data_IF_811476204586
#
_entry.id   IF_811476204586
#
_cell.length_a   1.000
_cell.length_b   1.000
_cell.length_c   1.000
_cell.angle_alpha   90.00
_cell.angle_beta   90.00
_cell.angle_gamma   90.00
#
_symmetry.space_group_name_H-M   'P 1'
#
loop_
_entity.id
_entity.type
_entity.pdbx_description
1 polymer ?
#
# COMPACT_ATOMS: atom_id res chain seq x y z
N UNK A 1 29.68 1.87 18.23
CA UNK A 1 30.18 1.90 16.73
C UNK A 1 30.33 0.16 16.26
N UNK A 2 29.91 -0.66 15.53
CA UNK A 2 30.12 -1.32 15.04
C UNK A 2 29.70 -2.19 13.86
N UNK A 3 30.23 -1.90 12.86
CA UNK A 3 30.45 -2.02 11.54
C UNK A 3 30.21 -3.73 11.17
N UNK A 4 29.32 -4.10 10.45
CA UNK A 4 29.32 -5.34 9.64
C UNK A 4 29.03 -5.05 8.33
N UNK A 5 30.12 -5.18 7.36
CA UNK A 5 30.21 -5.00 6.14
C UNK A 5 29.28 -6.90 6.19
N UNK A 6 28.50 -7.07 5.09
CA UNK A 6 28.09 -7.98 4.60
C UNK A 6 28.54 -7.75 3.06
N UNK A 7 29.43 -7.99 2.20
CA UNK A 7 29.78 -7.81 0.97
C UNK A 7 29.15 -9.09 0.34
N UNK A 8 28.37 -8.90 -0.44
CA UNK A 8 28.15 -9.16 -1.75
C UNK A 8 27.02 -8.34 -2.29
N UNK A 9 28.14 -8.06 -3.69
CA UNK A 9 27.74 -7.22 -4.48
C UNK A 9 26.21 -7.05 -4.67
N UNK A 10 26.46 -5.22 -4.58
CA UNK A 10 24.57 -4.69 -4.92
C UNK A 10 25.04 -4.17 -6.14
N UNK A 11 24.81 -4.57 -7.28
CA UNK A 11 24.38 -3.81 -8.40
C UNK A 11 23.45 -3.08 -7.98
N UNK A 12 23.48 -1.63 -7.74
CA UNK A 12 22.43 -0.72 -7.37
C UNK A 12 21.62 -1.24 -9.26
N UNK A 13 20.52 -2.00 -9.68
CA UNK A 13 19.27 -1.44 -10.78
C UNK A 13 19.51 -0.14 -10.04
N UNK A 14 20.26 0.51 -11.56
CA UNK A 14 19.80 1.81 -11.62
C UNK A 14 18.71 1.45 -12.67
N UNK A 15 17.56 2.03 -11.71
CA UNK A 15 15.98 2.56 -12.60
C UNK A 15 16.44 3.36 -13.86
N UNK A 16 16.58 2.66 -14.84
CA UNK A 16 16.72 3.37 -15.95
C UNK A 16 15.51 4.36 -15.45
N UNK A 17 15.91 5.46 -15.85
CA UNK A 17 14.77 6.50 -15.28
C UNK A 17 13.45 6.20 -16.90
N UNK A 18 12.70 5.57 -16.30
CA UNK A 18 11.46 5.50 -17.21
C UNK A 18 11.26 6.77 -18.29
N UNK A 19 11.11 6.98 -19.15
CA UNK A 19 11.05 8.02 -19.95
C UNK A 19 9.10 8.37 -19.61
N UNK A 20 8.85 7.85 -18.90
CA UNK A 20 7.76 8.71 -18.40
C UNK A 20 7.36 9.20 -17.32
N UNK A 21 6.95 10.58 -17.38
CA UNK A 21 6.75 11.26 -16.58
C UNK A 21 6.27 11.26 -14.95
N UNK A 22 5.71 10.29 -14.80
CA UNK A 22 4.68 9.57 -13.78
C UNK A 22 6.02 8.66 -12.80
N UNK A 23 5.76 9.34 -11.61
CA UNK A 23 6.72 9.17 -10.45
C UNK A 23 5.95 8.15 -10.13
N UNK A 24 6.96 6.65 -9.67
CA UNK A 24 6.36 5.37 -9.00
C UNK A 24 6.00 5.61 -7.35
N UNK A 25 5.00 4.82 -7.76
CA UNK A 25 4.35 4.96 -5.97
C UNK A 25 5.11 4.91 -5.07
N UNK A 26 5.70 3.10 -5.20
CA UNK A 26 6.67 2.72 -4.30
C UNK A 26 7.68 2.70 -4.63
N UNK A 27 9.00 3.04 -4.01
CA UNK A 27 10.25 3.42 -4.50
C UNK A 27 11.25 2.61 -3.12
N UNK A 28 12.14 1.83 -4.18
CA UNK A 28 12.98 1.04 -3.16
C UNK A 28 12.05 -0.07 -3.31
N UNK A 29 12.68 -0.85 -4.66
CA UNK A 29 11.84 -2.41 -4.53
C UNK A 29 12.76 -3.53 -4.56
N UNK A 30 14.02 -3.12 -4.30
CA UNK A 30 15.05 -4.23 -4.11
C UNK A 30 15.12 -4.81 -2.94
N UNK A 31 13.99 -4.03 -1.78
CA UNK A 31 14.01 -4.63 -0.61
C UNK A 31 12.80 -5.90 -0.70
N UNK A 32 12.13 -6.38 -1.91
CA UNK A 32 10.81 -7.14 -2.29
C UNK A 32 11.31 -8.47 -2.59
N UNK A 33 12.77 -9.07 -2.52
CA UNK A 33 12.85 -10.14 -3.41
C UNK A 33 12.61 -11.55 -2.45
N UNK A 34 12.16 -12.13 -2.68
CA UNK A 34 11.55 -13.72 -2.99
C UNK A 34 11.65 -13.45 -1.01
N UNK A 35 11.01 -13.73 -0.66
CA UNK A 35 10.94 -13.66 1.01
C UNK A 35 10.48 -14.88 1.27
N UNK A 36 10.76 -16.23 1.68
CA UNK A 36 10.58 -17.27 2.58
C UNK A 36 9.92 -17.15 3.80
N UNK A 37 9.93 -16.28 4.47
CA UNK A 37 9.63 -16.24 5.89
C UNK A 37 8.82 -14.37 6.00
N UNK A 38 8.04 -14.39 5.78
CA UNK A 38 7.28 -13.04 5.83
C UNK A 38 6.93 -12.09 6.89
N UNK A 39 7.14 -13.16 8.11
CA UNK A 39 7.75 -12.25 9.37
C UNK A 39 9.12 -11.68 9.32
N UNK A 40 9.58 -12.47 9.04
CA UNK A 40 11.67 -12.28 9.69
C UNK A 40 11.83 -11.29 8.51
N UNK A 41 11.16 -11.30 7.12
CA UNK A 41 11.84 -9.99 6.63
C UNK A 41 10.68 -8.66 6.91
N UNK A 42 9.21 -8.18 7.22
CA UNK A 42 8.25 -7.01 7.96
C UNK A 42 9.48 -6.87 9.09
N UNK A 43 9.80 -7.77 10.25
CA UNK A 43 10.94 -7.42 11.28
C UNK A 43 12.25 -6.67 10.84
N UNK A 44 13.10 -7.32 9.65
CA UNK A 44 14.23 -6.40 9.54
C UNK A 44 14.01 -5.62 8.92
N UNK A 45 13.13 -5.28 7.78
CA UNK A 45 12.37 -3.77 7.31
C UNK A 45 12.18 -2.53 8.17
N UNK A 46 11.59 -3.39 9.05
CA UNK A 46 10.67 -2.19 10.64
C UNK A 46 12.05 -1.79 11.12
N UNK A 47 12.86 -2.34 11.49
CA UNK A 47 14.82 -2.15 12.06
C UNK A 47 15.37 -1.38 11.35
N UNK A 48 15.20 -1.43 9.78
CA UNK A 48 15.75 -0.99 8.91
C UNK A 48 14.86 0.76 8.96
N UNK A 49 13.90 0.59 9.06
CA UNK A 49 12.65 2.19 8.84
C UNK A 49 13.05 2.65 10.16
N UNK A 50 12.87 1.93 11.45
CA UNK A 50 13.23 2.89 12.80
C UNK A 50 14.62 3.59 12.83
N UNK A 51 15.35 3.14 11.80
CA UNK A 51 16.70 3.94 11.95
C UNK A 51 16.89 5.19 10.89
N UNK A 52 16.12 5.00 9.49
CA UNK A 52 16.51 5.68 7.93
C UNK A 52 15.35 6.71 8.31
N UNK A 53 14.25 6.47 9.00
CA UNK A 53 12.72 7.04 8.67
C UNK A 53 12.85 7.23 7.20
N UNK A 54 13.29 6.91 6.50
CA UNK A 54 12.76 7.19 5.32
C UNK A 54 11.32 6.74 4.61
N UNK A 55 10.58 7.66 4.36
CA UNK A 55 9.14 7.60 3.59
C UNK A 55 9.28 6.27 2.88
N UNK A 56 9.80 6.01 1.65
CA UNK A 56 9.94 5.15 0.84
C UNK A 56 9.68 3.88 1.37
N UNK A 57 10.63 3.74 2.41
CA UNK A 57 10.45 2.75 3.00
C UNK A 57 9.17 2.32 3.93
N UNK A 58 8.81 3.21 4.46
CA UNK A 58 7.78 3.26 5.99
C UNK A 58 6.63 2.91 4.85
N UNK A 59 6.30 3.63 3.10
CA UNK A 59 5.23 3.00 2.52
C UNK A 59 5.14 1.64 1.99
N UNK A 60 6.15 1.29 1.46
CA UNK A 60 6.57 -0.41 1.17
C UNK A 60 6.16 -1.25 2.79
N UNK A 61 6.37 -0.75 4.05
CA UNK A 61 6.31 -1.31 4.83
C UNK A 61 5.06 -1.63 5.39
N UNK A 62 4.12 -0.18 5.12
CA UNK A 62 3.23 -0.69 5.54
C UNK A 62 1.75 -1.16 4.63
N UNK A 63 2.33 -0.87 3.23
CA UNK A 63 1.19 -1.89 2.04
C UNK A 63 1.86 -3.56 1.92
N UNK A 64 3.14 -4.35 2.87
CA UNK A 64 3.22 -5.37 2.40
C UNK A 64 2.79 -5.94 3.94
N UNK A 65 2.64 -5.23 4.95
CA UNK A 65 2.23 -6.01 6.51
C UNK A 65 0.78 -5.88 6.48
N UNK A 66 0.13 -5.00 5.55
CA UNK A 66 -1.37 -4.90 5.23
C UNK A 66 -1.74 -6.06 4.48
N UNK A 67 -1.16 -6.52 2.80
CA UNK A 67 -0.84 -7.88 2.44
C UNK A 67 -0.82 -8.97 3.21
N UNK A 68 0.25 -8.83 3.96
CA UNK A 68 0.66 -10.47 5.15
C UNK A 68 -0.69 -10.22 6.06
N UNK A 69 -1.09 -9.16 6.52
CA UNK A 69 -2.38 -9.60 7.54
C UNK A 69 -3.64 -9.93 6.57
N UNK A 70 -3.67 -9.62 5.72
CA UNK A 70 -4.98 -9.78 4.36
C UNK A 70 -4.97 -11.46 4.47
N UNK A 71 -3.86 -11.81 4.07
CA UNK A 71 -3.59 -13.10 3.94
C UNK A 71 -3.60 -14.10 5.24
N UNK A 72 -3.37 -13.29 6.24
CA UNK A 72 -3.49 -14.40 7.58
C UNK A 72 -5.02 -14.57 7.76
N UNK A 73 -5.99 -13.26 7.48
CA UNK A 73 -7.43 -13.29 7.99
C UNK A 73 -7.88 -13.98 6.98
N UNK A 74 -8.19 -14.16 5.89
CA UNK A 74 -8.35 -14.95 4.54
C UNK A 74 -8.07 -16.17 4.84
N UNK A 75 -6.70 -16.85 5.08
CA UNK A 75 -6.79 -17.99 5.75
C UNK A 75 -7.41 -19.02 7.20
N UNK A 76 -7.07 -17.73 7.94
CA UNK A 76 -7.88 -18.42 8.95
C UNK A 76 -8.38 -17.10 10.34
N UNK A 77 -9.42 -17.06 9.84
CA UNK A 77 -10.34 -15.96 10.61
C UNK A 77 -10.40 -15.86 12.21
N UNK A 78 -10.38 -17.08 12.13
CA UNK A 78 -10.66 -17.72 13.76
C UNK A 78 -9.22 -17.65 14.34
N UNK A 79 -8.77 -17.90 14.20
CA UNK A 79 -6.90 -17.49 14.22
C UNK A 79 -6.04 -16.45 14.23
N UNK A 80 -6.68 -15.83 12.97
CA UNK A 80 -6.71 -14.16 13.17
C UNK A 80 -6.98 -13.26 14.48
N UNK A 81 -8.17 -13.49 14.84
CA UNK A 81 -8.50 -13.06 16.26
C UNK A 81 -8.28 -13.29 17.44
N UNK A 82 -7.98 -14.74 17.48
CA UNK A 82 -7.46 -15.25 18.58
C UNK A 82 -5.70 -15.25 18.89
N UNK A 83 -5.08 -15.13 18.24
CA UNK A 83 -3.81 -14.98 17.97
C UNK A 83 -3.42 -13.83 18.38
N UNK A 84 -2.37 -13.60 18.58
CA UNK A 84 -1.18 -11.92 19.03
C UNK A 84 -0.33 -11.98 17.91
N UNK A 85 -1.14 -11.37 16.78
CA UNK A 85 0.36 -11.45 15.50
C UNK A 85 1.08 -10.36 15.79
N UNK A 86 2.45 -10.41 15.15
CA UNK A 86 3.36 -9.75 15.52
C UNK A 86 2.87 -8.24 13.90
N UNK A 87 1.94 -9.26 12.75
CA UNK A 87 1.93 -8.50 11.31
C UNK A 87 0.76 -7.24 12.18
N UNK A 88 -0.17 -8.35 12.77
CA UNK A 88 -0.92 -7.30 13.18
C UNK A 88 -0.89 -6.31 14.40
N UNK A 89 -0.35 -6.82 15.60
CA UNK A 89 0.71 -5.29 15.79
C UNK A 89 1.67 -4.28 15.02
N UNK A 90 2.66 -4.63 14.42
CA UNK A 90 2.74 -3.57 13.09
C UNK A 90 2.13 -3.16 12.46
N UNK A 91 1.36 -3.50 11.88
CA UNK A 91 0.06 -3.00 11.16
C UNK A 91 -0.63 -1.67 12.06
N UNK A 92 -1.72 -2.18 12.54
CA UNK A 92 -2.12 -0.63 13.68
C UNK A 92 -0.96 0.09 13.77
N UNK A 93 0.56 -0.50 14.70
CA UNK A 93 1.38 0.49 14.55
C UNK A 93 1.82 1.75 13.43
N UNK A 94 2.28 0.94 12.44
CA UNK A 94 2.23 1.59 11.14
C UNK A 94 1.12 2.84 10.82
N UNK A 95 -0.01 2.47 10.73
CA UNK A 95 -1.00 3.31 10.47
C UNK A 95 -1.59 4.44 11.77
N UNK A 96 -0.77 3.97 12.49
CA UNK A 96 -1.41 5.30 14.13
C UNK A 96 0.24 6.02 13.62
N UNK A 97 1.12 5.60 13.15
CA UNK A 97 2.30 6.45 12.95
C UNK A 97 2.07 7.21 12.18
N UNK A 98 1.62 6.71 10.62
CA UNK A 98 1.24 7.34 9.55
C UNK A 98 0.27 8.73 9.66
N UNK A 99 -0.86 8.37 10.37
CA UNK A 99 -1.97 9.34 10.38
C UNK A 99 -1.39 10.44 11.58
N UNK A 100 -0.44 10.27 12.26
CA UNK A 100 0.24 11.22 12.91
C UNK A 100 0.87 12.14 12.46
N UNK A 101 1.93 11.77 11.92
CA UNK A 101 3.12 11.86 10.91
C UNK A 101 2.81 12.16 9.37
N UNK A 102 2.20 11.67 8.81
CA UNK A 102 2.03 11.39 7.19
C UNK A 102 0.92 11.99 6.81
N UNK A 103 -0.24 12.67 7.42
CA UNK A 103 -1.81 12.98 7.14
C UNK A 103 -1.49 13.81 5.64
N UNK A 104 -0.59 14.57 5.61
CA UNK A 104 -0.63 15.38 4.73
C UNK A 104 -0.03 14.80 3.00
N UNK A 105 1.11 13.93 3.28
CA UNK A 105 1.25 13.35 2.48
C UNK A 105 0.50 12.43 1.34
N UNK A 106 0.62 12.95 0.30
CA UNK A 106 -0.71 12.12 -0.64
C UNK A 106 -0.40 10.93 -1.11
N UNK A 107 1.03 10.20 -1.10
CA UNK A 107 0.72 8.75 -0.85
C UNK A 107 0.37 7.76 0.01
N UNK A 108 0.84 8.25 1.30
CA UNK A 108 0.19 8.19 2.46
C UNK A 108 -0.88 7.92 2.36
N UNK A 109 -1.86 8.95 2.55
CA UNK A 109 -3.37 9.37 2.08
C UNK A 109 -3.84 8.04 1.44
N UNK A 110 -3.84 8.06 0.04
CA UNK A 110 -4.17 7.38 -1.14
C UNK A 110 -3.89 6.21 -0.34
N UNK A 111 -2.59 5.55 -0.16
CA UNK A 111 -2.93 3.92 0.48
C UNK A 111 -3.72 3.82 1.85
N UNK A 112 -3.50 4.43 2.79
CA UNK A 112 -4.67 4.83 4.07
C UNK A 112 -6.00 4.72 3.73
N UNK A 113 -6.25 5.71 2.46
CA UNK A 113 -7.84 5.54 2.36
C UNK A 113 -8.33 4.19 1.30
N UNK A 114 -7.23 3.65 0.85
CA UNK A 114 -7.60 2.72 0.33
C UNK A 114 -8.05 1.63 1.02
N UNK A 115 -7.06 1.00 1.96
CA UNK A 115 -7.26 -0.08 2.57
C UNK A 115 -8.15 0.41 3.88
N UNK A 116 -8.55 1.51 4.39
CA UNK A 116 -9.32 1.87 5.37
C UNK A 116 -11.17 1.45 4.86
N UNK A 117 -10.99 1.83 3.26
CA UNK A 117 -11.57 1.89 2.04
C UNK A 117 -12.41 0.31 2.08
N UNK A 118 -11.53 -0.31 2.13
CA UNK A 118 -11.42 -1.68 1.41
C UNK A 118 -11.75 -2.99 2.32
N UNK A 119 -11.30 -2.75 3.07
CA UNK A 119 -10.89 -4.00 4.28
C UNK A 119 -11.69 -4.23 5.00
N UNK A 120 -12.35 -5.31 5.44
CA UNK A 120 -13.89 -5.18 6.37
C UNK A 120 -13.82 -5.64 7.75
N UNK A 121 -15.07 -5.64 8.38
CA UNK A 121 -15.30 -4.89 9.09
C UNK A 121 -14.41 -6.08 10.30
N UNK A 122 -14.65 -7.27 10.01
CA UNK A 122 -14.20 -8.03 10.85
C UNK A 122 -12.51 -7.99 10.65
N UNK A 123 -11.86 -7.45 9.92
CA UNK A 123 -10.63 -7.44 9.57
C UNK A 123 -9.68 -6.37 11.11
N UNK A 124 -10.52 -5.54 11.51
CA UNK A 124 -10.07 -4.13 12.49
C UNK A 124 -10.39 -4.79 13.78
N UNK A 125 -10.83 -6.28 14.30
CA UNK A 125 -10.85 -6.47 15.17
C UNK A 125 -11.09 -5.87 16.50
N UNK A 126 -11.70 -4.90 16.80
CA UNK A 126 -12.35 -4.10 17.78
C UNK A 126 -13.69 -3.66 17.45
N UNK A 127 -14.63 -4.32 18.28
CA UNK A 127 -16.20 -3.75 18.28
C UNK A 127 -16.87 -2.38 18.50
N UNK A 128 -15.20 -1.60 19.56
CA UNK A 128 -15.85 -0.20 20.13
C UNK A 128 -14.98 0.77 18.91
N UNK A 129 -14.26 0.18 17.98
CA UNK A 129 -13.97 0.50 16.93
C UNK A 129 -15.07 0.73 16.00
N UNK A 130 -16.00 1.57 16.24
CA UNK A 130 -17.69 1.34 15.13
C UNK A 130 -16.64 1.81 13.65
N UNK A 131 -16.97 0.67 12.73
CA UNK A 131 -16.88 0.29 11.89
C UNK A 131 -17.05 1.16 10.24
N UNK A 132 -18.12 1.54 11.12
CA UNK A 132 -18.85 2.72 9.67
C UNK A 132 -17.50 4.07 10.05
N UNK A 133 -17.22 4.29 10.78
CA UNK A 133 -16.22 5.32 11.22
C UNK A 133 -14.35 5.07 10.25
N UNK A 134 -13.52 3.61 10.20
CA UNK A 134 -12.98 3.95 9.34
C UNK A 134 -13.33 3.56 7.99
N UNK A 135 -14.00 2.54 7.46
CA UNK A 135 -14.60 2.61 6.42
C UNK A 135 -15.07 4.43 5.46
N UNK A 136 -15.41 5.24 6.24
CA UNK A 136 -16.17 6.38 5.86
C UNK A 136 -14.81 7.36 6.56
N UNK A 137 -13.63 6.56 6.62
CA UNK A 137 -12.56 7.45 6.86
C UNK A 137 -11.41 7.22 5.86
N UNK A 138 -11.89 6.34 5.29
CA UNK A 138 -10.81 5.85 4.19
C UNK A 138 -11.51 6.93 3.17
N UNK A 139 -12.91 6.52 2.84
CA UNK A 139 -13.91 7.31 1.59
C UNK A 139 -13.69 8.91 2.22
N UNK A 140 -13.61 9.58 2.96
CA UNK A 140 -13.33 10.82 3.61
C UNK A 140 -11.40 11.50 3.01
N UNK A 141 -11.06 10.25 3.21
CA UNK A 141 -9.59 10.61 3.35
C UNK A 141 -9.43 10.82 1.15
N UNK A 142 -9.72 10.10 0.50
CA UNK A 142 -10.01 9.65 -0.76
C UNK A 142 -10.66 11.12 -1.50
N UNK A 143 -12.24 10.99 -0.90
CA UNK A 143 -12.91 12.66 -1.12
C UNK A 143 -11.75 13.82 -0.99
N UNK A 144 -11.06 14.05 -0.03
CA UNK A 144 -10.73 15.66 0.08
C UNK A 144 -9.41 15.64 -0.72
N UNK A 145 -8.79 14.46 -0.75
CA UNK A 145 -7.22 14.29 -1.59
C UNK A 145 -8.06 14.75 -3.12
N UNK A 146 -8.92 13.82 -3.43
CA UNK A 146 -9.13 14.35 -5.04
C UNK A 146 -9.82 15.78 -5.18
N UNK A 147 -10.63 16.37 -4.03
CA UNK A 147 -11.22 17.77 -4.15
C UNK A 147 -9.78 18.96 -4.64
N UNK A 148 -8.79 18.33 -3.27
CA UNK A 148 -7.51 18.97 -3.71
C UNK A 148 -6.54 18.80 -4.08
N UNK A 149 -6.99 17.57 -5.33
CA UNK A 149 -5.60 18.01 -6.14
C UNK A 149 -6.62 16.77 -7.79
N UNK A 150 -7.62 17.87 -8.41
CA UNK A 150 -8.85 17.43 -9.08
C UNK A 150 -7.73 16.75 -10.23
N UNK A 151 -8.06 15.86 -11.32
CA UNK A 151 -7.55 15.78 -12.29
C UNK A 151 -6.03 14.65 -12.22
N UNK A 152 -5.62 14.59 -10.99
CA UNK A 152 -4.40 13.99 -10.93
C UNK A 152 -4.48 12.51 -11.33
N UNK A 153 -3.54 11.86 -12.20
CA UNK A 153 -4.14 10.42 -12.16
C UNK A 153 -4.47 9.58 -11.06
N UNK A 154 -2.72 9.29 -10.54
CA UNK A 154 -3.25 8.40 -9.64
C UNK A 154 -4.27 8.57 -8.31
N UNK A 155 -4.20 10.09 -8.20
CA UNK A 155 -5.38 10.01 -7.12
C UNK A 155 -6.91 9.63 -8.02
N UNK A 156 -7.24 10.06 -9.12
CA UNK A 156 -8.89 9.90 -9.61
C UNK A 156 -8.61 8.54 -10.17
N UNK A 157 -7.50 7.63 -9.73
CA UNK A 157 -7.55 6.30 -10.09
C UNK A 157 -8.10 5.48 -8.71
N UNK A 158 -7.49 5.83 -7.59
CA UNK A 158 -7.63 5.83 -6.16
C UNK A 158 -8.92 5.55 -5.63
N UNK A 159 -9.28 7.03 -5.95
CA UNK A 159 -10.84 7.34 -6.12
C UNK A 159 -11.75 6.08 -6.65
N UNK A 160 -11.46 6.40 -8.16
CA UNK A 160 -12.25 5.24 -8.72
C UNK A 160 -12.38 3.86 -8.62
N UNK A 161 -11.16 3.26 -7.72
CA UNK A 161 -11.37 2.20 -7.36
C UNK A 161 -12.66 1.78 -6.05
N UNK A 162 -12.58 2.68 -5.14
CA UNK A 162 -13.90 3.02 -4.07
C UNK A 162 -14.85 3.32 -4.67
N UNK A 163 -15.49 4.62 -5.38
CA UNK A 163 -16.56 5.35 -6.02
C UNK A 163 -17.39 5.04 -7.17
N UNK A 164 -16.59 4.42 -7.83
CA UNK A 164 -16.95 4.09 -9.66
C UNK A 164 -17.72 2.60 -9.76
N UNK A 165 -18.86 2.86 -10.28
CA UNK A 165 -19.74 1.30 -10.37
C UNK A 165 -18.82 0.86 -11.64
N UNK A 166 -18.70 -0.27 -11.89
CA UNK A 166 -18.22 -0.91 -13.34
C UNK A 166 -18.09 -0.37 -14.73
N UNK A 167 -19.43 0.36 -14.52
CA UNK A 167 -20.04 0.85 -15.91
C UNK A 167 -19.00 1.96 -16.29
N UNK A 168 -18.52 2.99 -14.86
CA UNK A 168 -18.03 4.07 -14.82
C UNK A 168 -16.77 3.86 -15.25
N UNK A 169 -16.20 2.71 -14.24
CA UNK A 169 -14.86 2.28 -14.11
C UNK A 169 -14.74 2.16 -15.86
N UNK A 170 -15.23 1.72 -16.15
CA UNK A 170 -14.74 1.17 -17.58
C UNK A 170 -14.58 2.46 -18.89
N UNK A 171 -15.18 3.46 -18.26
CA UNK A 171 -15.29 4.36 -18.98
C UNK A 171 -13.76 5.81 -18.12
N UNK A 172 -13.74 5.59 -17.41
CA UNK A 172 -12.54 5.96 -16.75
C UNK A 172 -11.21 5.44 -17.13
N UNK A 173 -11.30 4.26 -16.86
CA UNK A 173 -10.39 3.12 -17.82
C UNK A 173 -9.82 3.93 -19.23
N UNK A 174 -10.72 4.01 -19.90
CA UNK A 174 -10.55 4.33 -21.27
C UNK A 174 -9.91 5.78 -21.21
N UNK A 175 -10.57 6.83 -20.52
CA UNK A 175 -10.42 8.16 -20.52
C UNK A 175 -8.85 8.80 -19.88
N UNK A 176 -8.68 7.88 -18.91
CA UNK A 176 -7.40 7.86 -18.70
C UNK A 176 -6.36 7.49 -18.67
N UNK A 177 -6.38 6.29 -19.32
CA UNK A 177 -5.50 5.05 -20.06
C UNK A 177 -4.57 4.39 -19.40
N UNK A 178 -5.47 3.68 -18.15
CA UNK A 178 -5.13 2.95 -17.33
C UNK A 178 -4.25 1.98 -17.34
N UNK A 179 -4.66 1.15 -18.54
CA UNK A 179 -3.68 -0.01 -19.16
C UNK A 179 -2.30 0.67 -19.10
N UNK A 180 -1.97 1.58 -19.71
CA UNK A 180 -0.55 1.74 -20.33
C UNK A 180 0.17 2.49 -18.92
N UNK A 181 -0.64 3.33 -18.08
CA UNK A 181 0.16 4.12 -16.93
C UNK A 181 -0.03 3.33 -15.45
N UNK A 182 -0.81 2.25 -15.40
CA UNK A 182 -0.60 1.52 -14.01
C UNK A 182 0.79 0.86 -13.81
N UNK A 183 1.53 0.54 -15.11
CA UNK A 183 3.05 -0.02 -15.31
C UNK A 183 4.21 0.82 -14.69
N UNK A 184 3.88 2.36 -15.13
CA UNK A 184 4.62 3.45 -14.64
C UNK A 184 4.58 3.96 -13.17
N UNK A 185 3.19 3.40 -12.89
CA UNK A 185 2.94 3.97 -11.48
C UNK A 185 3.57 2.61 -10.55
N UNK A 186 3.37 1.53 -10.62
CA UNK A 186 3.50 0.45 -10.28
C UNK A 186 4.69 -0.76 -10.89
N UNK A 187 6.00 0.17 -11.51
CA UNK A 187 6.67 -0.58 -12.10
C UNK A 187 7.41 -1.57 -11.48
N UNK A 188 7.88 -2.47 -10.20
CA UNK A 188 8.26 -3.30 -9.19
C UNK A 188 7.96 -3.97 -9.43
N UNK A 189 8.48 -5.43 -9.69
CA UNK A 189 8.43 -6.76 -9.03
C UNK A 189 8.29 -7.19 -7.69
N UNK A 190 7.19 -6.33 -7.38
CA UNK A 190 6.58 -6.67 -5.51
C UNK A 190 4.92 -7.38 -5.84
N UNK A 191 5.53 -7.85 -4.61
CA UNK A 191 4.06 -8.27 -4.53
C UNK A 191 2.73 -7.45 -4.31
N UNK A 192 3.18 -6.31 -3.76
CA UNK A 192 2.20 -4.94 -3.52
C UNK A 192 1.86 -4.60 -5.04
N UNK A 193 2.77 -3.96 -5.98
CA UNK A 193 3.15 -3.79 -7.59
C UNK A 193 2.04 -4.57 -8.18
N UNK A 194 2.05 -6.09 -7.67
CA UNK A 194 1.33 -6.85 -8.78
C UNK A 194 0.01 -6.75 -8.30
N UNK A 195 -0.16 -6.77 -7.15
CA UNK A 195 -1.73 -6.63 -6.51
C UNK A 195 -2.61 -5.16 -7.01
N UNK A 196 -1.47 -4.09 -6.96
CA UNK A 196 -2.41 -3.07 -7.53
C UNK A 196 -2.89 -3.05 -9.26
N UNK A 197 -1.44 -3.45 -9.94
CA UNK A 197 -1.39 -4.04 -11.57
C UNK A 197 -2.58 -4.64 -11.76
N UNK A 198 -3.13 -5.62 -11.03
CA UNK A 198 -3.74 -6.44 -11.08
C UNK A 198 -5.36 -6.07 -10.85
N UNK A 199 -5.20 -4.86 -9.89
CA UNK A 199 -6.49 -4.76 -9.65
C UNK A 199 -6.83 -3.41 -10.97
N UNK A 200 -6.45 -2.51 -11.64
CA UNK A 200 -6.49 -2.15 -12.63
C UNK A 200 -6.66 -3.35 -13.97
N UNK A 201 -6.51 -4.48 -14.11
CA UNK A 201 -6.91 -5.14 -15.08
C UNK A 201 -8.28 -6.00 -14.98
N UNK A 202 -8.55 -6.32 -13.70
CA UNK A 202 -9.70 -6.85 -13.00
C UNK A 202 -11.20 -6.31 -13.53
N UNK A 203 -10.51 -5.03 -13.91
CA UNK A 203 -12.02 -4.22 -14.37
C UNK A 203 -11.88 -3.66 -15.93
N UNK A 204 -11.55 -4.79 -16.65
CA UNK A 204 -11.45 -4.57 -17.97
C UNK A 204 -12.70 -4.89 -18.63
N UNK A 205 -12.96 -6.21 -17.62
CA UNK A 205 -14.50 -7.19 -17.84
C UNK A 205 -15.95 -6.25 -18.34
#
# INVERSE_FOLDING_TARGET
>A
MYIYRLSHGYEEENIEESKSSIQPFFRKGWMLRNIKDQRKFLSEVFDQWKISRDFNEFLVLLAQTWIALEDIYIEDVDKYYNTNFFEKKLFFYLLEYGEETLIQNKKFVLLDGYIQATTEYFFWGNPELKIEASEEKGKRLLKRIRKENPGDFIVEWFYSLIFAGPGEYKKFYKKFDVGSRINDVFPLDTEVDHYFRKLADLSRG
#
